data_IF_898070530968
#
_entry.id   IF_898070530968
#
_cell.length_a   1.000
_cell.length_b   1.000
_cell.length_c   1.000
_cell.angle_alpha   90.00
_cell.angle_beta   90.00
_cell.angle_gamma   90.00
#
_symmetry.space_group_name_H-M   'P 1'
#
loop_
_entity.id
_entity.type
_entity.pdbx_description
1 polymer ?
#
# COMPACT_ATOMS: atom_id res chain seq x y z
N UNK A 1 -37.76 -8.63 3.52
CA UNK A 1 -36.66 -8.31 3.10
C UNK A 1 -36.68 -7.26 2.58
N UNK A 2 -35.87 -6.29 3.10
CA UNK A 2 -35.76 -4.41 2.94
C UNK A 2 -34.75 -4.73 1.41
N UNK A 3 -35.48 -4.32 0.62
CA UNK A 3 -34.79 -3.58 -0.93
C UNK A 3 -33.07 -2.94 -0.43
N UNK A 4 -32.14 -3.90 -1.36
CA UNK A 4 -31.17 -3.17 -1.05
C UNK A 4 -30.80 -2.01 -1.94
N UNK A 5 -30.66 -1.18 -1.65
CA UNK A 5 -30.43 0.27 -2.40
C UNK A 5 -28.96 0.28 -3.24
N UNK A 6 -28.84 0.55 -4.39
CA UNK A 6 -27.64 0.58 -5.23
C UNK A 6 -27.33 1.97 -5.64
N UNK A 7 -26.08 2.66 -5.71
CA UNK A 7 -25.90 3.37 -6.17
C UNK A 7 -25.78 4.56 -4.75
N UNK A 8 -25.12 5.99 -4.90
CA UNK A 8 -25.66 6.69 -3.87
C UNK A 8 -26.89 7.04 -3.69
N UNK A 9 -26.66 6.00 -1.74
CA UNK A 9 -28.20 5.74 -1.26
C UNK A 9 -28.55 7.39 -0.60
N UNK A 10 -27.04 8.30 -0.18
CA UNK A 10 -27.38 9.16 0.90
C UNK A 10 -26.52 10.20 0.56
N UNK A 11 -26.85 11.35 0.15
CA UNK A 11 -25.83 12.35 -0.22
C UNK A 11 -25.87 13.92 0.64
N UNK A 12 -25.19 14.09 1.42
CA UNK A 12 -25.33 15.65 2.17
C UNK A 12 -24.00 16.52 1.33
N UNK A 13 -24.85 17.50 0.96
CA UNK A 13 -24.04 18.70 -0.61
C UNK A 13 -23.09 19.32 0.64
N UNK A 14 -23.88 19.69 2.01
CA UNK A 14 -23.27 20.57 2.76
C UNK A 14 -21.44 20.02 3.53
N UNK A 15 -21.84 18.39 3.85
CA UNK A 15 -20.95 17.71 4.28
C UNK A 15 -20.12 17.02 3.25
N UNK A 16 -19.90 16.93 2.33
CA UNK A 16 -19.59 16.26 1.84
C UNK A 16 -18.35 17.18 0.80
N UNK A 17 -17.05 16.60 0.63
CA UNK A 17 -16.18 17.66 -0.07
C UNK A 17 -16.06 17.38 -1.54
N UNK A 18 -16.70 18.17 -2.40
CA UNK A 18 -17.10 18.06 -3.83
C UNK A 18 -15.60 17.53 -4.87
N UNK A 19 -15.86 16.40 -4.80
CA UNK A 19 -14.73 15.36 -6.08
C UNK A 19 -15.30 14.55 -6.54
N UNK A 20 -14.49 14.07 -7.54
CA UNK A 20 -14.99 12.33 -7.89
C UNK A 20 -13.83 11.61 -7.16
N UNK A 21 -14.65 10.02 -7.27
CA UNK A 21 -13.92 9.11 -6.53
C UNK A 21 -13.52 8.06 -7.64
N UNK A 22 -12.45 7.50 -7.45
CA UNK A 22 -11.79 6.50 -8.36
C UNK A 22 -11.85 5.25 -7.62
N UNK A 23 -12.00 4.12 -8.72
CA UNK A 23 -12.32 2.82 -7.64
C UNK A 23 -11.94 1.85 -8.90
N UNK A 24 -12.10 0.78 -8.17
CA UNK A 24 -11.16 -0.10 -8.87
C UNK A 24 -11.65 -1.67 -8.06
N UNK A 25 -13.15 -2.26 -8.71
CA UNK A 25 -13.43 -3.82 -8.11
C UNK A 25 -12.67 -4.63 -7.77
N UNK A 26 -12.12 -5.27 -6.73
CA UNK A 26 -11.45 -6.44 -6.52
C UNK A 26 -11.43 -7.66 -6.95
N UNK A 27 -10.83 -8.33 -8.24
CA UNK A 27 -10.79 -9.10 -9.05
C UNK A 27 -11.45 -8.88 -10.45
N UNK A 28 -11.58 -7.72 -10.20
CA UNK A 28 -12.27 -7.06 -12.11
C UNK A 28 -11.36 -6.97 -12.85
N UNK A 29 -11.37 -6.38 -14.25
CA UNK A 29 -10.47 -5.56 -15.16
C UNK A 29 -10.91 -4.54 -15.43
N UNK A 30 -11.73 -3.55 -14.81
CA UNK A 30 -12.26 -2.18 -14.80
C UNK A 30 -11.93 -1.34 -13.85
N UNK A 31 -11.93 -0.33 -14.27
CA UNK A 31 -11.41 1.33 -13.30
C UNK A 31 -12.33 2.12 -13.90
N UNK A 32 -12.74 2.38 -12.33
CA UNK A 32 -13.87 3.31 -12.55
C UNK A 32 -14.00 5.21 -11.82
N UNK A 33 -14.22 6.05 -12.76
CA UNK A 33 -14.26 7.34 -12.37
C UNK A 33 -15.86 7.99 -12.12
N UNK A 34 -16.34 7.93 -10.84
CA UNK A 34 -17.65 8.92 -10.28
C UNK A 34 -17.77 9.65 -10.00
N UNK A 35 -18.85 11.04 -10.25
CA UNK A 35 -19.11 12.08 -9.64
C UNK A 35 -19.47 11.39 -7.67
N UNK A 36 -20.09 12.79 -7.55
CA UNK A 36 -20.63 12.33 -6.26
C UNK A 36 -22.08 11.97 -6.26
N UNK A 37 -22.79 12.16 -7.45
CA UNK A 37 -24.21 11.56 -7.66
C UNK A 37 -24.23 10.16 -8.10
N UNK A 38 -23.13 9.34 -8.42
CA UNK A 38 -22.71 8.12 -8.22
C UNK A 38 -22.71 7.81 -10.00
N UNK A 39 -22.86 8.93 -10.92
CA UNK A 39 -22.67 8.70 -12.23
C UNK A 39 -21.34 8.53 -12.66
N UNK A 40 -20.99 7.37 -13.51
CA UNK A 40 -19.83 7.02 -14.12
C UNK A 40 -19.27 8.28 -15.69
N UNK A 41 -18.14 8.95 -14.68
CA UNK A 41 -17.50 10.03 -15.61
C UNK A 41 -16.53 9.52 -16.65
N UNK A 42 -15.97 8.50 -16.18
CA UNK A 42 -15.00 7.46 -17.28
C UNK A 42 -14.72 6.07 -16.61
N UNK A 43 -14.70 5.19 -17.62
CA UNK A 43 -14.42 4.16 -17.06
C UNK A 43 -12.84 3.28 -18.23
N UNK A 44 -12.63 2.94 -17.62
CA UNK A 44 -10.80 2.01 -18.66
C UNK A 44 -11.10 0.54 -18.39
N UNK A 45 -10.63 -0.04 -19.51
CA UNK A 45 -11.02 -1.25 -19.52
C UNK A 45 -9.01 -2.22 -19.09
N UNK A 46 -8.58 -2.66 -18.55
CA UNK A 46 -7.30 -2.88 -18.28
C UNK A 46 -7.27 -4.48 -18.98
N UNK A 47 -5.85 -4.43 -18.92
CA UNK A 47 -5.49 -5.27 -20.25
C UNK A 47 -5.65 -6.79 -19.61
N UNK A 48 -5.52 -6.81 -17.91
CA UNK A 48 -5.72 -7.91 -17.07
C UNK A 48 -6.48 -7.89 -15.61
N UNK A 49 -6.24 -8.62 -14.99
CA UNK A 49 -7.18 -8.96 -13.56
C UNK A 49 -6.41 -7.54 -12.71
N UNK A 50 -7.27 -6.83 -11.90
CA UNK A 50 -6.43 -5.81 -10.95
C UNK A 50 -5.39 -5.76 -10.08
N UNK A 51 -4.49 -5.62 -10.14
CA UNK A 51 -3.82 -5.53 -9.05
C UNK A 51 -4.04 -5.61 -7.36
N UNK A 52 -4.52 -4.13 -7.41
CA UNK A 52 -4.02 -3.71 -6.32
C UNK A 52 -5.51 -2.18 -6.37
N UNK A 53 -4.84 -1.15 -6.98
CA UNK A 53 -5.77 -0.27 -7.07
C UNK A 53 -4.96 1.17 -7.51
N UNK A 54 -6.05 1.86 -8.09
CA UNK A 54 -4.98 2.86 -9.10
C UNK A 54 -5.04 4.32 -8.67
N UNK A 55 -4.44 5.00 -8.96
CA UNK A 55 -4.41 6.46 -8.74
C UNK A 55 -4.56 7.57 -10.09
N UNK A 56 -5.96 8.39 -9.98
CA UNK A 56 -5.59 9.57 -10.88
C UNK A 56 -4.53 10.36 -10.90
N UNK A 57 -3.44 10.80 -11.78
CA UNK A 57 -2.33 11.70 -12.11
C UNK A 57 -2.56 12.76 -12.00
N UNK A 58 -2.06 13.68 -11.90
CA UNK A 58 -2.44 15.21 -12.04
C UNK A 58 -3.08 15.84 -13.31
N UNK A 59 -1.75 15.11 -14.83
CA UNK A 59 -2.34 14.89 -16.14
C UNK A 59 -3.58 14.53 -16.49
N UNK A 60 -4.08 13.69 -15.53
CA UNK A 60 -5.67 12.95 -15.79
C UNK A 60 -5.27 11.64 -16.12
N UNK A 61 -4.08 10.92 -16.68
CA UNK A 61 -4.00 9.46 -16.85
C UNK A 61 -4.23 9.01 -15.64
N UNK A 62 -4.35 7.71 -15.57
CA UNK A 62 -4.53 6.59 -14.70
C UNK A 62 -2.94 5.41 -14.72
N UNK A 63 -2.57 5.58 -13.47
CA UNK A 63 -1.31 5.16 -12.98
C UNK A 63 -2.14 3.77 -11.91
N UNK A 64 -1.96 2.70 -12.52
CA UNK A 64 -2.39 1.07 -11.70
C UNK A 64 -1.64 0.38 -12.16
N UNK A 65 -1.67 -0.69 -11.45
CA UNK A 65 -1.65 -2.14 -11.38
C UNK A 65 -2.39 -3.72 -12.02
N UNK A 66 -1.94 -3.89 -12.50
CA UNK A 66 -2.52 -5.20 -13.17
C UNK A 66 -1.50 -6.25 -12.77
N UNK A 67 -2.23 -7.44 -12.35
CA UNK A 67 -1.79 -8.78 -11.70
C UNK A 67 -0.97 -9.03 -12.84
N UNK A 68 0.36 -9.97 -12.55
CA UNK A 68 1.04 -10.94 -13.43
C UNK A 68 0.63 -12.94 -12.59
N UNK A 69 1.23 -13.29 -13.66
CA UNK A 69 0.86 -15.03 -13.28
C UNK A 69 2.84 -15.61 -12.82
N UNK A 70 2.98 -14.62 -12.47
CA UNK A 70 4.53 -15.42 -12.05
C UNK A 70 4.48 -14.52 -10.63
N UNK A 71 5.43 -15.02 -10.03
CA UNK A 71 5.80 -14.48 -8.34
C UNK A 71 5.18 -14.96 -7.07
N UNK A 72 5.15 -15.04 -6.04
CA UNK A 72 4.38 -15.43 -4.91
C UNK A 72 3.15 -15.62 -4.70
N UNK A 73 2.30 -15.99 -4.37
CA UNK A 73 0.97 -15.99 -4.23
C UNK A 73 0.43 -15.15 -3.01
N UNK A 74 0.98 -14.65 -2.68
CA UNK A 74 0.09 -13.94 -1.66
C UNK A 74 -0.97 -12.55 -2.18
N UNK A 75 -2.03 -11.63 -1.02
CA UNK A 75 -2.21 -10.69 -1.77
C UNK A 75 -2.23 -9.45 -1.18
N UNK A 76 -2.42 -8.54 -1.66
CA UNK A 76 -2.44 -8.26 -3.13
C UNK A 76 -1.53 -8.03 -3.89
N UNK A 77 -1.32 -8.70 -4.77
CA UNK A 77 -0.85 -9.39 -6.35
C UNK A 77 -0.81 -8.48 -7.19
N UNK A 78 0.65 -7.19 -7.73
CA UNK A 78 -0.01 -6.63 -8.89
C UNK A 78 1.13 -7.09 -9.80
N UNK A 79 2.48 -6.56 -9.79
CA UNK A 79 3.34 -7.08 -11.04
C UNK A 79 3.60 -6.57 -12.17
N UNK A 80 2.41 -5.56 -12.70
CA UNK A 80 2.25 -4.96 -13.54
C UNK A 80 1.88 -3.48 -13.36
N UNK A 81 2.82 -2.49 -13.35
CA UNK A 81 2.25 -0.78 -13.44
C UNK A 81 2.22 -0.48 -14.70
N UNK A 82 0.82 0.12 -14.89
CA UNK A 82 1.08 0.79 -15.39
C UNK A 82 0.33 2.26 -15.62
N UNK A 83 0.90 3.26 -16.70
CA UNK A 83 0.18 4.26 -17.05
C UNK A 83 -0.45 4.75 -18.41
N UNK A 84 -2.07 4.35 -18.18
CA UNK A 84 -2.89 4.58 -19.14
C UNK A 84 -3.79 6.14 -19.28
N UNK A 85 -3.88 6.53 -20.18
CA UNK A 85 -3.90 8.08 -20.65
C UNK A 85 -5.71 7.71 -20.46
N UNK A 86 -6.49 9.05 -20.92
CA UNK A 86 -7.89 9.31 -21.14
C UNK A 86 -8.16 8.80 -21.93
N UNK A 87 -7.75 8.18 -22.92
CA UNK A 87 -8.43 7.39 -24.27
C UNK A 87 -8.41 6.02 -23.93
N UNK A 88 -7.42 5.76 -22.93
CA UNK A 88 -7.26 3.91 -23.06
C UNK A 88 -6.25 3.26 -23.29
N UNK A 89 -5.35 4.19 -23.88
CA UNK A 89 -3.87 3.55 -24.32
C UNK A 89 -2.37 3.42 -23.39
N UNK A 90 -1.95 2.30 -23.33
CA UNK A 90 -0.98 1.95 -22.41
C UNK A 90 0.03 2.99 -22.72
N UNK A 91 0.95 4.22 -22.07
CA UNK A 91 1.81 5.11 -22.46
C UNK A 91 2.96 4.54 -21.62
N UNK A 92 2.99 4.19 -20.59
CA UNK A 92 3.93 3.62 -19.70
C UNK A 92 3.89 2.73 -19.33
N UNK A 93 4.56 1.30 -19.04
CA UNK A 93 4.52 0.13 -18.36
C UNK A 93 5.93 -0.34 -17.70
N UNK A 94 5.75 -0.61 -16.54
CA UNK A 94 6.76 -1.84 -15.87
C UNK A 94 6.53 -2.97 -15.30
N UNK A 95 6.86 -3.96 -15.55
CA UNK A 95 6.98 -5.27 -15.14
C UNK A 95 7.99 -5.53 -14.19
N UNK A 96 7.09 -5.88 -12.82
CA UNK A 96 8.70 -6.38 -11.42
C UNK A 96 7.42 -7.41 -10.64
N UNK A 97 7.51 -8.43 -11.21
CA UNK A 97 6.64 -9.64 -10.83
C UNK A 97 6.52 -9.78 -9.25
N UNK A 98 7.41 -9.51 -8.23
CA UNK A 98 7.45 -9.36 -7.35
C UNK A 98 6.90 -7.92 -6.47
N UNK A 99 5.81 -7.01 -7.70
CA UNK A 99 5.52 -5.76 -7.23
C UNK A 99 3.95 -6.23 -6.77
N UNK A 100 4.13 -5.45 -5.35
CA UNK A 100 2.61 -6.15 -4.64
C UNK A 100 2.38 -4.58 -3.92
N UNK A 101 1.08 -4.11 -3.50
CA UNK A 101 0.06 -3.46 -2.82
C UNK A 101 0.48 -1.84 -3.15
N UNK A 102 1.17 -0.98 -3.32
CA UNK A 102 1.87 0.53 -3.43
C UNK A 102 2.28 0.86 -4.53
N UNK A 103 2.54 1.76 -4.84
CA UNK A 103 3.28 2.62 -5.45
C UNK A 103 2.72 4.07 -5.75
N UNK A 104 3.94 5.14 -6.51
CA UNK A 104 3.19 6.38 -6.31
C UNK A 104 4.46 7.21 -7.72
N UNK A 105 3.72 7.30 -8.23
CA UNK A 105 4.50 8.46 -9.50
C UNK A 105 4.97 9.36 -8.62
N UNK A 106 6.36 9.95 -8.68
CA UNK A 106 7.11 11.11 -8.15
C UNK A 106 6.87 12.58 -9.63
N UNK A 107 7.19 13.47 -8.90
CA UNK A 107 6.76 14.87 -9.23
C UNK A 107 8.15 15.12 -10.45
N UNK A 108 9.06 14.17 -10.42
CA UNK A 108 10.20 13.38 -11.56
C UNK A 108 9.90 12.73 -12.42
N UNK A 109 8.94 12.18 -12.65
CA UNK A 109 8.72 11.53 -13.52
C UNK A 109 9.01 9.73 -12.79
N UNK A 110 9.88 9.44 -11.93
CA UNK A 110 9.98 8.40 -11.52
C UNK A 110 8.80 7.48 -10.72
N UNK A 111 8.89 5.92 -10.41
CA UNK A 111 8.21 5.71 -9.84
C UNK A 111 8.29 4.76 -9.12
N UNK A 112 8.35 4.79 -7.63
CA UNK A 112 8.42 4.36 -6.64
C UNK A 112 7.25 3.59 -6.24
N UNK A 113 7.52 2.17 -5.71
CA UNK A 113 6.59 0.62 -5.44
C UNK A 113 7.57 -0.05 -4.41
N UNK A 114 6.46 -1.06 -3.83
CA UNK A 114 6.62 -2.13 -3.02
C UNK A 114 7.06 -3.03 -3.70
N UNK A 115 7.98 -4.01 -3.40
CA UNK A 115 8.16 -4.98 -4.04
C UNK A 115 8.66 -6.18 -2.81
N UNK A 116 9.10 -8.01 -3.22
CA UNK A 116 9.49 -8.71 -2.03
C UNK A 116 10.45 -9.00 -2.87
N UNK A 117 11.57 -9.42 -1.60
CA UNK A 117 12.91 -10.22 -2.21
C UNK A 117 12.73 -11.43 -1.14
N UNK A 118 12.90 -12.77 -1.45
CA UNK A 118 12.71 -14.13 -1.50
C UNK A 118 14.48 -14.02 -0.52
N UNK A 119 14.84 -13.84 0.99
CA UNK A 119 16.22 -14.83 1.34
C UNK A 119 15.60 -15.88 2.04
N UNK A 120 16.67 -16.62 1.66
CA UNK A 120 16.86 -17.79 1.87
C UNK A 120 16.76 -18.37 3.21
N UNK A 121 16.28 -19.35 4.07
CA UNK A 121 15.80 -19.76 5.09
C UNK A 121 17.23 -19.58 6.22
N UNK A 122 18.38 -20.06 5.63
CA UNK A 122 20.24 -19.82 6.73
C UNK A 122 20.15 -18.27 6.57
N UNK A 123 19.79 -17.55 5.97
CA UNK A 123 19.97 -16.08 5.75
C UNK A 123 19.21 -15.18 6.53
N UNK A 124 17.77 -15.74 6.63
CA UNK A 124 16.86 -14.54 7.10
C UNK A 124 16.86 -14.40 8.80
N UNK A 125 16.77 -13.53 8.59
CA UNK A 125 16.33 -12.92 10.21
C UNK A 125 15.00 -12.67 10.45
N UNK A 126 14.45 -13.77 11.24
CA UNK A 126 13.13 -14.26 11.86
C UNK A 126 13.15 -14.40 13.10
N UNK A 127 12.70 -13.00 13.63
CA UNK A 127 11.94 -13.25 14.89
C UNK A 127 10.37 -13.36 15.28
N UNK A 128 10.09 -14.41 16.06
CA UNK A 128 8.81 -14.54 16.08
C UNK A 128 7.93 -15.76 15.35
N UNK A 129 6.96 -15.87 14.89
CA UNK A 129 6.33 -16.24 14.09
C UNK A 129 6.15 -17.81 14.48
N UNK A 130 5.63 -18.85 13.66
CA UNK A 130 5.70 -20.38 13.61
C UNK A 130 6.55 -20.75 12.54
N UNK A 131 7.32 -21.67 13.67
CA UNK A 131 8.67 -21.98 12.80
C UNK A 131 8.55 -22.95 11.93
N UNK A 132 9.06 -23.54 11.27
CA UNK A 132 8.70 -24.44 9.78
C UNK A 132 7.44 -23.98 8.73
N UNK A 133 7.03 -22.67 9.13
CA UNK A 133 5.91 -22.04 8.40
C UNK A 133 6.58 -21.19 7.35
N UNK A 134 7.93 -21.37 6.86
CA UNK A 134 8.68 -20.64 5.73
C UNK A 134 8.21 -20.56 4.43
N UNK A 135 8.27 -19.95 3.42
CA UNK A 135 7.59 -19.84 2.08
C UNK A 135 8.51 -21.21 1.55
N UNK A 136 7.31 -22.24 0.14
CA UNK A 136 8.00 -23.54 0.23
C UNK A 136 8.56 -23.18 -1.10
N UNK A 137 9.22 -21.91 -1.17
CA UNK A 137 10.07 -21.77 -2.13
C UNK A 137 11.87 -21.96 -1.36
N UNK A 138 11.72 -21.92 -0.36
CA UNK A 138 13.44 -22.26 0.82
C UNK A 138 13.33 -20.93 1.12
N UNK A 139 12.54 -20.41 1.59
CA UNK A 139 13.21 -18.69 2.04
C UNK A 139 12.08 -18.19 2.94
N UNK A 140 11.81 -16.90 2.82
CA UNK A 140 10.92 -15.76 3.73
C UNK A 140 11.11 -14.27 2.86
N UNK A 141 9.71 -13.66 2.14
CA UNK A 141 9.52 -12.85 1.34
C UNK A 141 9.80 -11.62 2.29
N UNK A 142 10.37 -10.97 2.02
CA UNK A 142 10.60 -9.33 3.05
C UNK A 142 10.40 -7.81 1.74
N UNK A 143 10.11 -7.16 2.63
CA UNK A 143 9.56 -5.80 1.72
C UNK A 143 10.83 -5.54 1.01
N UNK A 144 10.78 -4.49 -0.02
CA UNK A 144 11.37 -3.69 -0.82
C UNK A 144 11.19 -3.01 -1.17
N UNK A 145 11.44 -1.56 -1.06
CA UNK A 145 11.19 0.01 -1.87
C UNK A 145 11.99 0.06 -2.80
N UNK A 146 11.73 0.22 -4.30
CA UNK A 146 12.15 0.16 -5.36
C UNK A 146 11.58 1.69 -6.09
N UNK A 147 12.94 2.30 -6.88
CA UNK A 147 12.35 3.29 -7.29
C UNK A 147 12.91 2.99 -9.18
N UNK A 148 12.12 2.95 -10.23
CA UNK A 148 12.84 3.22 -11.78
C UNK A 148 12.41 4.57 -12.01
N UNK A 149 12.88 4.71 -12.79
CA UNK A 149 12.70 6.11 -13.79
C UNK A 149 12.31 5.76 -15.27
N UNK A 150 11.73 6.89 -16.14
CA UNK A 150 10.34 6.37 -17.03
C UNK A 150 11.09 5.58 -17.94
N UNK A 151 12.60 5.29 -18.34
CA UNK A 151 12.76 4.10 -19.30
C UNK A 151 13.16 2.95 -18.38
N UNK A 152 12.60 2.82 -17.44
CA UNK A 152 12.12 1.87 -16.39
C UNK A 152 13.55 1.34 -16.00
N UNK A 153 14.54 1.79 -15.84
CA UNK A 153 15.67 1.94 -14.77
C UNK A 153 15.47 1.64 -13.29
N UNK A 154 15.98 0.78 -12.52
CA UNK A 154 16.49 1.05 -10.96
C UNK A 154 16.99 2.07 -11.24
N UNK A 155 16.78 3.13 -9.98
CA UNK A 155 17.86 4.25 -9.82
C UNK A 155 18.22 4.63 -8.35
N UNK A 156 17.10 3.48 -7.26
CA UNK A 156 16.77 3.56 -5.98
C UNK A 156 16.34 2.36 -5.61
N UNK A 157 16.70 1.51 -4.49
CA UNK A 157 16.55 0.63 -3.62
C UNK A 157 16.28 0.51 -1.98
N UNK A 158 15.81 0.32 -1.55
CA UNK A 158 15.79 0.20 0.06
C UNK A 158 15.12 -1.28 0.26
N UNK A 159 16.62 -2.22 0.96
CA UNK A 159 16.09 -3.84 1.11
C UNK A 159 15.85 -3.74 2.88
N UNK A 160 14.51 -4.45 3.09
CA UNK A 160 14.22 -4.52 4.46
C UNK A 160 15.06 -4.86 5.13
N UNK A 161 16.18 -6.18 4.68
CA UNK A 161 17.09 -7.03 5.12
C UNK A 161 18.39 -5.81 5.64
N UNK A 162 18.88 -4.76 5.02
CA UNK A 162 19.60 -4.22 5.29
C UNK A 162 19.75 -3.00 6.43
N UNK A 163 18.51 -2.89 6.40
CA UNK A 163 17.97 -1.69 7.41
C UNK A 163 16.80 -1.85 8.54
N UNK A 164 16.50 -2.43 8.69
CA UNK A 164 15.15 -2.95 9.71
C UNK A 164 15.22 -3.31 11.00
N UNK A 165 15.13 -3.12 11.78
CA UNK A 165 15.65 -3.40 13.22
C UNK A 165 14.54 -4.48 13.90
N UNK A 166 14.69 -5.50 13.26
CA UNK A 166 13.97 -6.77 13.50
C UNK A 166 13.80 -7.45 14.87
N UNK A 167 14.75 -7.44 15.54
CA UNK A 167 14.35 -7.35 17.10
C UNK A 167 13.75 -6.72 17.99
N UNK A 168 13.63 -5.43 17.53
CA UNK A 168 12.59 -4.55 18.14
C UNK A 168 10.99 -5.26 17.53
N UNK A 169 11.35 -5.44 16.72
CA UNK A 169 9.53 -6.09 15.66
C UNK A 169 9.28 -7.51 15.29
N UNK A 170 9.26 -8.08 16.37
CA UNK A 170 8.75 -10.10 16.19
C UNK A 170 7.51 -9.72 16.00
N UNK A 171 7.06 -10.82 14.63
CA UNK A 171 5.89 -11.32 13.85
C UNK A 171 5.13 -12.26 15.38
N UNK A 172 4.09 -11.63 15.73
CA UNK A 172 3.21 -12.21 16.48
C UNK A 172 3.37 -13.38 16.34
N UNK A 173 2.95 -14.73 17.46
CA UNK A 173 3.57 -16.08 17.30
C UNK A 173 2.27 -17.06 16.56
N UNK A 174 1.37 -16.32 16.15
CA UNK A 174 0.73 -17.28 15.24
C UNK A 174 0.74 -16.58 13.59
N UNK A 175 1.39 -15.87 13.28
CA UNK A 175 1.86 -15.61 11.89
C UNK A 175 2.92 -16.66 11.54
N UNK A 176 2.22 -16.69 10.10
CA UNK A 176 3.68 -18.16 9.00
C UNK A 176 4.33 -16.96 9.09
N UNK A 177 5.25 -17.53 8.74
CA UNK A 177 7.00 -16.93 8.00
C UNK A 177 7.18 -16.43 6.50
N UNK A 178 6.10 -16.71 6.10
CA UNK A 178 6.29 -16.81 4.53
C UNK A 178 6.24 -15.58 4.28
N UNK A 179 6.36 -14.82 4.77
CA UNK A 179 6.45 -13.54 4.62
C UNK A 179 6.59 -12.45 5.93
N UNK A 180 7.61 -11.72 5.97
CA UNK A 180 7.78 -10.71 6.97
C UNK A 180 7.37 -9.16 6.94
N UNK A 181 6.19 -9.23 8.54
CA UNK A 181 5.56 -7.78 8.01
C UNK A 181 4.33 -7.55 7.44
N UNK A 182 4.49 -7.92 6.04
CA UNK A 182 3.81 -7.54 5.19
C UNK A 182 3.52 -5.69 4.92
N UNK A 183 4.40 -5.57 3.84
CA UNK A 183 4.27 -3.77 3.53
C UNK A 183 3.34 -3.69 2.83
N UNK A 184 1.99 -1.77 3.43
CA UNK A 184 0.96 -2.14 2.63
C UNK A 184 1.05 -0.46 2.02
N UNK A 185 1.57 0.14 2.27
CA UNK A 185 1.67 1.54 1.96
C UNK A 185 3.26 2.00 1.96
N UNK A 186 3.57 2.84 0.88
CA UNK A 186 5.15 3.60 0.68
C UNK A 186 4.72 4.90 0.31
N UNK A 187 4.34 5.89 1.08
CA UNK A 187 3.97 7.31 0.50
C UNK A 187 5.25 7.78 0.70
N UNK A 188 5.80 8.96 -0.26
CA UNK A 188 6.66 9.58 -1.06
C UNK A 188 6.35 11.13 -0.34
N UNK A 189 7.07 11.47 0.95
CA UNK A 189 6.46 12.91 1.10
C UNK A 189 7.08 13.94 0.22
N UNK A 190 6.89 15.31 0.48
CA UNK A 190 7.24 16.03 -0.27
C UNK A 190 8.59 16.45 -0.05
N UNK A 191 10.01 16.00 0.97
CA UNK A 191 11.30 16.04 1.32
C UNK A 191 11.75 14.67 0.80
N UNK A 192 11.28 13.97 -0.05
CA UNK A 192 11.84 12.47 -0.33
C UNK A 192 11.78 11.29 0.51
N UNK A 193 11.75 11.70 1.85
CA UNK A 193 11.78 10.58 2.58
C UNK A 193 10.18 9.40 2.42
N UNK A 194 10.13 8.37 2.96
CA UNK A 194 9.10 7.56 2.64
C UNK A 194 8.36 7.15 4.27
N UNK A 195 6.98 7.35 4.05
CA UNK A 195 6.14 6.84 5.25
C UNK A 195 5.84 5.54 4.81
N UNK A 196 6.10 4.71 6.05
CA UNK A 196 5.96 3.22 4.88
C UNK A 196 5.29 2.69 6.45
N UNK A 197 3.71 1.49 6.24
CA UNK A 197 2.88 0.84 6.51
C UNK A 197 3.58 -0.65 6.51
N UNK A 198 3.67 -1.63 8.05
CA UNK A 198 3.62 -2.72 8.00
C UNK A 198 2.79 -2.96 8.88
N UNK A 199 1.23 -3.82 7.92
CA UNK A 199 0.53 -4.54 8.30
C UNK A 199 0.36 -5.36 9.62
N UNK A 200 1.59 -6.22 9.51
CA UNK A 200 1.46 -7.61 10.37
C UNK A 200 1.69 -7.52 11.74
N UNK A 201 2.86 -6.22 11.88
CA UNK A 201 3.32 -5.49 12.81
C UNK A 201 2.64 -4.48 13.11
N UNK A 202 1.66 -3.91 12.81
CA UNK A 202 1.28 -3.02 13.45
C UNK A 202 1.76 -1.41 13.54
N UNK A 203 2.93 -1.62 12.70
CA UNK A 203 4.05 -0.52 12.76
C UNK A 203 3.50 0.85 11.37
N UNK A 204 4.37 1.94 11.73
CA UNK A 204 4.67 2.76 10.26
C UNK A 204 5.46 3.64 10.89
N UNK A 205 6.51 4.01 10.00
CA UNK A 205 7.94 4.60 10.00
C UNK A 205 8.03 5.53 8.97
N UNK A 206 8.57 6.69 9.57
CA UNK A 206 9.02 7.80 8.07
C UNK A 206 10.94 7.06 8.15
N UNK A 207 11.03 6.54 6.55
CA UNK A 207 12.80 6.41 6.56
C UNK A 207 13.29 7.70 5.98
N UNK A 208 14.85 7.90 6.47
CA UNK A 208 15.38 9.11 5.25
C UNK A 208 15.54 8.16 4.34
N UNK A 209 15.32 8.73 2.92
CA UNK A 209 15.76 8.22 2.08
C UNK A 209 17.35 7.85 1.77
N UNK A 210 18.06 8.76 2.10
CA UNK A 210 19.75 8.91 1.93
C UNK A 210 20.26 7.62 3.21
N UNK A 211 20.37 7.71 3.87
CA UNK A 211 20.47 6.82 5.19
C UNK A 211 19.71 5.45 5.48
N UNK A 212 18.98 5.62 4.49
CA UNK A 212 17.84 4.24 5.07
C UNK A 212 16.85 4.04 6.80
N UNK A 213 17.68 4.95 7.39
CA UNK A 213 17.55 4.67 9.00
C UNK A 213 16.10 5.36 9.25
N UNK A 214 15.29 5.06 10.10
CA UNK A 214 14.25 5.35 10.73
C UNK A 214 14.27 6.43 11.59
N UNK A 215 13.75 7.80 10.79
CA UNK A 215 13.47 8.90 11.14
C UNK A 215 12.64 9.18 12.51
N UNK A 216 11.02 8.27 12.23
CA UNK A 216 10.06 8.48 13.08
C UNK A 216 9.71 6.74 12.48
N UNK A 217 8.74 6.32 14.31
CA UNK A 217 8.00 5.40 13.86
C UNK A 217 7.16 5.09 15.06
N UNK A 218 6.24 4.58 14.91
CA UNK A 218 4.72 3.86 16.08
C UNK A 218 4.16 3.24 15.58
N UNK A 219 4.12 2.23 16.99
CA UNK A 219 3.82 1.07 16.74
C UNK A 219 2.72 0.75 17.52
N UNK A 220 1.37 0.40 17.25
CA UNK A 220 -0.22 0.49 17.94
C UNK A 220 -1.23 -0.44 17.50
N UNK A 221 -0.89 -1.76 18.08
CA UNK A 221 -1.60 -3.11 18.01
C UNK A 221 -3.07 -2.67 18.06
N UNK A 222 -3.67 -1.67 18.20
CA UNK A 222 -4.99 -1.21 18.34
C UNK A 222 -5.42 -0.85 17.26
N UNK A 223 -4.66 -0.50 16.53
CA UNK A 223 -4.95 -0.50 14.77
C UNK A 223 -5.65 -1.71 14.41
N UNK A 224 -4.89 -2.47 14.49
CA UNK A 224 -5.16 -4.13 14.18
C UNK A 224 -5.14 -4.40 12.79
N UNK A 225 -3.99 -4.11 11.88
CA UNK A 225 -3.24 -3.99 10.67
C UNK A 225 -3.67 -2.39 9.89
N UNK A 226 -3.17 -1.52 9.67
CA UNK A 226 -3.37 -0.58 9.75
C UNK A 226 -3.33 -0.66 8.18
N UNK A 227 -3.75 0.69 7.36
CA UNK A 227 -3.19 1.01 5.91
C UNK A 227 -3.64 2.73 5.50
N UNK A 228 -2.78 2.59 4.42
CA UNK A 228 -2.72 4.20 3.65
C UNK A 228 -2.49 5.08 5.05
N UNK A 229 -1.35 4.98 5.65
CA UNK A 229 -0.64 6.08 6.36
C UNK A 229 -0.64 7.15 5.25
N UNK A 230 -1.09 9.02 5.46
CA UNK A 230 -0.90 9.95 4.76
C UNK A 230 -0.48 11.02 5.50
N UNK A 231 0.63 11.56 5.59
CA UNK A 231 1.24 13.14 5.94
C UNK A 231 0.13 13.99 5.35
N UNK A 232 -0.52 14.75 6.57
CA UNK A 232 -1.51 16.31 6.12
C UNK A 232 -0.79 16.84 6.19
N UNK A 233 -0.93 18.35 5.77
CA UNK A 233 -0.19 19.98 5.22
C UNK A 233 -0.15 20.20 6.91
N UNK A 234 -1.09 19.73 7.85
CA UNK A 234 -0.80 20.28 9.77
C UNK A 234 0.48 19.13 10.35
N UNK A 235 0.97 18.79 9.41
CA UNK A 235 1.79 17.33 9.87
C UNK A 235 1.21 16.69 10.74
N UNK A 236 0.02 16.01 10.98
CA UNK A 236 -0.51 14.91 11.53
C UNK A 236 -0.26 13.82 10.42
N UNK A 237 -0.80 13.05 10.90
CA UNK A 237 -0.52 11.51 9.74
C UNK A 237 -2.05 11.10 9.81
N UNK A 238 -3.03 10.52 8.97
CA UNK A 238 -4.01 10.23 9.14
C UNK A 238 -3.48 8.64 8.24
N UNK A 239 -4.48 7.36 9.22
CA UNK A 239 -4.34 6.54 8.87
C UNK A 239 -5.75 5.51 8.35
N UNK A 240 -5.94 4.16 8.12
CA UNK A 240 -7.42 3.22 7.88
C UNK A 240 -7.19 2.15 9.12
N UNK A 241 -7.17 2.17 10.15
CA UNK A 241 -7.37 0.94 11.29
C UNK A 241 -8.37 0.17 10.80
N UNK A 242 -7.98 -1.20 10.57
CA UNK A 242 -8.57 -1.99 10.01
C UNK A 242 -9.61 -2.82 11.08
N UNK A 243 -8.41 -2.28 12.62
CA UNK A 243 -9.72 -3.29 14.27
C UNK A 243 -9.47 -4.39 13.82
N UNK A 244 -9.05 -5.35 12.94
CA UNK A 244 -8.69 -7.04 13.05
C UNK A 244 -7.56 -7.24 14.41
N UNK A 245 -8.30 -8.62 15.12
CA UNK A 245 -7.33 -9.15 15.86
C UNK A 245 -7.45 -8.40 17.23
N UNK A 246 -8.20 -7.33 17.72
CA UNK A 246 -8.27 -6.58 18.55
C UNK A 246 -8.91 -7.06 19.81
N UNK A 247 -9.01 -6.72 20.80
CA UNK A 247 -9.81 -7.36 22.09
C UNK A 247 -10.92 -6.54 21.87
N UNK A 248 -12.33 -6.98 21.54
CA UNK A 248 -13.31 -6.24 22.11
C UNK A 248 -13.66 -6.63 20.14
N UNK A 249 -15.16 -6.06 20.04
CA UNK A 249 -15.90 -5.97 19.00
C UNK A 249 -14.76 -5.69 17.54
N UNK A 250 -14.74 -5.81 16.52
CA UNK A 250 -14.06 -5.29 15.22
C UNK A 250 -14.51 -4.20 14.38
N UNK A 251 -14.04 -3.62 14.53
CA UNK A 251 -14.65 -2.05 13.51
C UNK A 251 -13.33 -1.23 13.10
N UNK A 252 -13.71 -0.86 11.91
CA UNK A 252 -12.42 -0.23 11.11
C UNK A 252 -12.97 1.62 11.71
N UNK A 253 -11.72 2.03 11.45
CA UNK A 253 -11.81 3.40 11.96
C UNK A 253 -10.61 4.18 10.59
N UNK A 254 -11.05 5.67 10.57
CA UNK A 254 -10.07 5.90 10.30
C UNK A 254 -9.35 7.15 10.77
N UNK A 255 -7.94 7.57 11.26
CA UNK A 255 -7.41 7.61 12.68
C UNK A 255 -6.91 9.13 12.06
N UNK A 256 -6.49 10.05 13.02
CA UNK A 256 -5.52 11.28 12.49
C UNK A 256 -4.91 11.44 13.49
N UNK A 257 -3.33 11.28 13.78
CA UNK A 257 -2.29 10.56 14.51
C UNK A 257 -1.41 12.18 14.62
N UNK A 258 -1.50 13.14 15.92
CA UNK A 258 -0.13 14.39 16.66
C UNK A 258 1.18 13.33 16.25
N UNK A 259 2.05 12.80 15.27
CA UNK A 259 3.51 11.81 15.31
C UNK A 259 4.60 12.68 16.59
N UNK A 260 4.33 14.00 17.02
CA UNK A 260 4.82 14.72 17.74
C UNK A 260 4.57 14.12 19.21
N UNK A 261 3.21 13.91 19.80
CA UNK A 261 2.91 13.26 20.90
C UNK A 261 2.77 12.00 20.61
N UNK A 262 2.61 11.24 19.31
CA UNK A 262 2.19 9.78 19.33
C UNK A 262 0.77 9.18 20.08
N UNK A 263 0.05 10.34 19.96
CA UNK A 263 -1.05 10.35 20.02
C UNK A 263 -2.50 10.77 19.12
N UNK A 264 -3.21 9.80 19.00
CA UNK A 264 -4.53 9.80 18.24
C UNK A 264 -5.29 10.98 18.36
N UNK A 265 -5.60 12.20 17.68
CA UNK A 265 -6.16 13.50 17.82
C UNK A 265 -7.25 13.50 17.37
N UNK A 266 -7.96 12.41 16.48
CA UNK A 266 -9.43 12.11 15.96
C UNK A 266 -9.47 10.46 15.79
N UNK A 267 -10.54 10.23 15.66
CA UNK A 267 -11.34 9.04 15.20
C UNK A 267 -12.38 8.68 14.68
#
# INVERSE_FOLDING_TARGET
MRPLKFGVTEFNQSLAFPSFTLFAPSGGSQCFLIDMLGECRKEWTLPGPLGNYGQLLPNGNLLITVRTSEGPKFNPIGGHILEIDWDGDIIWEHIDHLQHHDFNRLPNGNTTYLSWELIPTEDAEVIGGVAGSEHPDGGIYYDVLREVNADGDMVWEWRMVDHFPFEKYPLRPARPREEYAHANCCFVQPDGNILVSWRDIDLIALIDRKSGEFLWEMQDRRWGGQHDPRQLDNGNITLFANGSEQVGPEYSRVLEIDPNKKEIGWS
#
